data_IF_556176882933
#
_entry.id   IF_556176882933
#
_cell.length_a   1.000
_cell.length_b   1.000
_cell.length_c   1.000
_cell.angle_alpha   90.00
_cell.angle_beta   90.00
_cell.angle_gamma   90.00
#
_symmetry.space_group_name_H-M   'P 1'
#
loop_
_entity.id
_entity.type
_entity.pdbx_description
1 polymer ?
#
# COMPACT_ATOMS: atom_id res chain seq x y z
N UNK A 1 -4.97 33.78 -31.79
CA UNK A 1 -4.25 33.14 -30.58
C UNK A 1 -2.51 32.80 -31.33
N UNK A 2 -2.72 32.07 -32.48
CA UNK A 2 -1.49 31.30 -33.40
C UNK A 2 -0.71 32.14 -34.06
N UNK A 3 -1.42 32.93 -34.08
CA UNK A 3 -0.73 34.67 -34.77
C UNK A 3 0.09 35.58 -34.02
N UNK A 4 -0.17 35.43 -32.77
CA UNK A 4 0.58 35.72 -31.55
C UNK A 4 1.97 35.06 -31.53
N UNK A 5 1.97 33.80 -31.17
CA UNK A 5 3.13 33.25 -31.11
C UNK A 5 4.50 32.88 -31.86
N UNK A 6 3.78 32.70 -33.41
CA UNK A 6 4.46 33.24 -34.89
C UNK A 6 5.34 34.84 -34.62
N UNK A 7 4.73 35.53 -34.45
CA UNK A 7 4.94 36.87 -34.07
C UNK A 7 6.08 37.41 -32.89
N UNK A 8 5.88 36.66 -32.08
CA UNK A 8 7.11 36.45 -30.65
C UNK A 8 8.00 35.95 -31.27
N UNK A 9 8.07 34.46 -31.74
CA UNK A 9 9.03 33.58 -32.24
C UNK A 9 10.06 34.53 -33.21
N UNK A 10 9.16 35.76 -34.33
CA UNK A 10 10.00 36.48 -34.86
C UNK A 10 10.97 37.70 -34.58
N UNK A 11 10.25 38.07 -33.47
CA UNK A 11 10.64 39.28 -32.74
C UNK A 11 12.06 38.64 -32.25
N UNK A 12 11.97 37.16 -31.68
CA UNK A 12 12.88 36.56 -30.60
C UNK A 12 14.23 36.55 -31.38
N UNK A 13 14.26 35.98 -32.90
CA UNK A 13 14.97 35.94 -34.04
C UNK A 13 15.63 37.19 -34.26
N UNK A 14 14.76 38.15 -33.99
CA UNK A 14 15.57 39.58 -34.70
C UNK A 14 16.76 40.08 -33.41
N UNK A 15 15.77 39.52 -32.41
CA UNK A 15 16.99 40.06 -31.27
C UNK A 15 18.04 39.48 -31.38
N UNK A 16 18.33 37.87 -31.21
CA UNK A 16 19.46 37.35 -31.38
C UNK A 16 20.29 37.45 -32.43
N UNK A 17 19.93 37.94 -34.08
CA UNK A 17 20.43 38.70 -35.24
C UNK A 17 21.44 40.40 -34.72
N UNK A 18 21.09 40.48 -33.23
CA UNK A 18 21.49 41.73 -32.57
C UNK A 18 20.54 42.89 -32.89
N UNK A 19 19.66 42.91 -33.39
CA UNK A 19 19.35 44.32 -33.74
C UNK A 19 18.09 44.97 -32.22
N UNK A 20 18.39 45.91 -31.84
CA UNK A 20 18.18 46.36 -30.28
C UNK A 20 16.90 46.22 -30.42
N UNK A 21 15.72 46.07 -29.11
CA UNK A 21 14.29 46.31 -29.22
C UNK A 21 13.44 47.59 -29.94
N UNK A 22 14.33 48.26 -29.55
CA UNK A 22 13.44 49.30 -30.60
C UNK A 22 13.30 49.27 -31.99
N UNK A 23 14.17 48.78 -32.75
CA UNK A 23 14.90 48.85 -33.61
C UNK A 23 13.89 47.49 -34.65
N UNK A 24 13.58 46.03 -33.78
CA UNK A 24 12.70 45.50 -33.86
C UNK A 24 11.17 45.67 -33.88
N UNK A 25 10.99 46.59 -32.78
CA UNK A 25 9.58 47.18 -32.97
C UNK A 25 9.32 48.00 -33.98
N UNK A 26 9.95 48.92 -34.73
CA UNK A 26 9.89 49.23 -35.71
C UNK A 26 10.01 48.45 -36.88
N UNK A 27 10.93 47.34 -37.01
CA UNK A 27 10.78 46.75 -38.34
C UNK A 27 9.36 45.54 -38.23
N UNK A 28 8.90 45.54 -37.22
CA UNK A 28 7.70 44.51 -36.76
C UNK A 28 6.38 45.70 -36.58
N UNK A 29 6.27 46.88 -36.81
CA UNK A 29 5.24 46.99 -36.28
C UNK A 29 4.59 47.16 -35.35
N UNK A 30 5.34 46.62 -34.15
CA UNK A 30 4.94 46.02 -32.64
C UNK A 30 5.62 47.25 -31.41
N UNK A 31 4.14 47.39 -30.65
CA UNK A 31 4.92 48.01 -30.00
C UNK A 31 6.07 48.05 -29.06
N UNK A 32 6.67 48.70 -28.77
CA UNK A 32 8.35 48.60 -27.91
C UNK A 32 8.59 47.85 -26.45
N UNK A 33 7.33 48.21 -25.88
CA UNK A 33 7.00 47.81 -24.44
C UNK A 33 6.57 46.10 -24.21
N UNK A 34 5.80 45.63 -25.42
CA UNK A 34 5.61 44.54 -25.71
C UNK A 34 6.69 43.86 -26.10
N UNK A 35 7.51 44.02 -26.95
CA UNK A 35 8.86 43.74 -27.00
C UNK A 35 10.13 43.25 -25.77
N UNK A 36 9.87 45.04 -25.13
CA UNK A 36 11.15 44.15 -23.90
C UNK A 36 10.06 43.29 -22.83
N UNK A 37 8.57 43.44 -22.88
CA UNK A 37 7.98 42.49 -21.89
C UNK A 37 8.66 40.65 -22.12
N UNK A 38 8.58 40.80 -23.46
CA UNK A 38 8.76 39.64 -23.95
C UNK A 38 9.87 38.81 -23.72
N UNK A 39 10.76 40.01 -23.83
CA UNK A 39 12.53 39.57 -23.92
C UNK A 39 12.97 39.13 -22.58
N UNK A 40 12.32 40.02 -21.52
CA UNK A 40 12.51 39.91 -19.99
C UNK A 40 11.10 38.57 -19.68
N UNK A 41 10.26 38.43 -19.99
CA UNK A 41 9.72 37.15 -19.94
C UNK A 41 10.06 35.58 -20.35
N UNK A 42 10.55 35.75 -21.53
CA UNK A 42 11.45 34.38 -22.00
C UNK A 42 13.03 34.80 -21.72
N UNK A 43 13.20 35.62 -20.82
CA UNK A 43 14.77 35.47 -20.69
C UNK A 43 15.42 35.42 -21.93
N UNK A 44 15.97 36.79 -22.96
CA UNK A 44 16.11 36.22 -24.16
C UNK A 44 17.53 36.29 -24.41
N UNK A 45 18.35 36.94 -23.29
CA UNK A 45 19.88 37.21 -23.02
C UNK A 45 20.54 36.04 -22.36
N UNK A 46 19.53 35.14 -21.46
CA UNK A 46 19.90 34.31 -21.00
C UNK A 46 19.89 32.89 -21.68
N UNK A 47 19.07 32.79 -22.56
CA UNK A 47 19.57 31.81 -23.73
C UNK A 47 20.95 31.26 -24.52
N UNK A 48 21.52 30.08 -23.97
CA UNK A 48 22.66 30.05 -24.01
C UNK A 48 22.65 30.12 -25.77
N UNK A 49 24.22 30.10 -26.12
CA UNK A 49 24.08 30.65 -27.97
C UNK A 49 23.83 29.44 -28.83
N UNK A 50 24.23 28.43 -27.71
CA UNK A 50 23.89 26.92 -28.46
C UNK A 50 22.28 26.33 -28.93
N UNK A 51 21.85 26.89 -27.79
CA UNK A 51 20.43 27.00 -28.00
C UNK A 51 19.61 28.11 -29.01
N UNK A 52 20.18 28.99 -29.17
CA UNK A 52 19.84 30.00 -30.22
C UNK A 52 20.10 29.08 -31.77
N UNK A 53 21.24 28.50 -31.76
CA UNK A 53 21.39 28.20 -32.84
C UNK A 53 20.71 26.87 -33.51
N UNK A 54 20.63 25.72 -32.03
CA UNK A 54 19.68 24.91 -32.39
C UNK A 54 18.16 25.46 -32.93
N UNK A 55 17.70 26.24 -32.30
CA UNK A 55 16.31 26.84 -32.46
C UNK A 55 16.29 27.59 -33.72
N UNK A 56 16.97 28.23 -34.50
CA UNK A 56 17.21 28.77 -36.07
C UNK A 56 17.23 27.58 -36.95
N UNK A 57 18.20 26.11 -36.56
CA UNK A 57 18.05 25.41 -37.71
C UNK A 57 17.24 24.78 -37.44
N UNK A 58 16.04 24.46 -36.46
CA UNK A 58 15.18 23.75 -36.31
C UNK A 58 13.55 24.51 -36.79
N UNK A 59 13.79 26.32 -37.31
CA UNK A 59 13.06 26.62 -37.68
C UNK A 59 13.26 26.67 -39.41
N UNK A 60 14.85 26.63 -39.81
CA UNK A 60 14.68 26.56 -41.02
C UNK A 60 14.81 24.89 -41.63
N UNK A 61 14.48 24.17 -41.02
CA UNK A 61 14.08 22.63 -41.19
C UNK A 61 12.65 22.77 -41.63
N UNK A 62 12.00 23.21 -40.73
CA UNK A 62 10.80 23.41 -40.78
C UNK A 62 10.52 23.74 -42.00
N UNK A 63 11.24 25.13 -42.37
CA UNK A 63 10.81 25.60 -44.15
C UNK A 63 10.92 24.90 -45.20
N UNK A 64 12.09 24.54 -44.70
CA UNK A 64 12.39 23.34 -46.46
C UNK A 64 11.97 22.71 -45.44
N UNK A 65 11.36 21.61 -45.01
CA UNK A 65 10.22 20.78 -44.87
C UNK A 65 9.13 21.15 -45.61
N UNK A 66 8.31 22.45 -45.76
CA UNK A 66 7.56 23.02 -45.65
C UNK A 66 7.33 23.29 -46.95
N UNK A 67 8.50 23.53 -47.93
CA UNK A 67 8.53 23.87 -49.70
C UNK A 67 7.75 22.88 -50.27
N UNK A 68 6.55 23.79 -51.37
CA UNK A 68 6.32 22.44 -51.93
C UNK A 68 7.14 21.50 -53.16
N UNK A 69 7.95 22.81 -54.02
CA UNK A 69 9.25 21.95 -55.09
C UNK A 69 10.20 22.28 -54.13
N UNK A 70 10.82 20.93 -53.81
CA UNK A 70 12.12 20.83 -53.42
C UNK A 70 13.21 20.80 -54.66
N UNK A 71 13.91 21.26 -54.58
CA UNK A 71 15.31 20.67 -55.42
C UNK A 71 15.99 19.90 -54.50
N UNK A 72 17.68 19.63 -55.39
CA UNK A 72 18.18 18.87 -54.90
C UNK A 72 19.21 19.75 -53.65
N UNK A 73 19.31 20.79 -54.09
CA UNK A 73 19.83 21.59 -53.02
C UNK A 73 19.39 21.71 -51.75
N UNK A 74 17.86 21.51 -51.59
CA UNK A 74 16.97 21.61 -50.41
C UNK A 74 17.41 20.24 -49.56
N UNK A 75 17.37 19.38 -50.05
CA UNK A 75 17.68 17.88 -49.62
C UNK A 75 18.70 17.98 -49.27
N UNK A 76 20.33 18.17 -49.99
CA UNK A 76 21.23 18.09 -49.05
C UNK A 76 21.27 19.16 -47.98
N UNK A 77 20.69 20.67 -47.40
CA UNK A 77 20.43 21.23 -46.70
C UNK A 77 19.93 20.99 -45.24
N UNK A 78 18.68 19.90 -46.03
CA UNK A 78 18.09 19.35 -44.61
C UNK A 78 18.52 18.03 -44.17
N UNK A 79 19.53 18.14 -45.03
CA UNK A 79 20.62 16.63 -44.57
C UNK A 79 21.52 17.26 -43.89
N UNK A 80 22.24 18.35 -44.20
CA UNK A 80 22.97 19.24 -43.34
C UNK A 80 22.69 19.57 -42.30
N UNK A 81 21.82 20.28 -42.12
CA UNK A 81 21.14 20.76 -41.01
C UNK A 81 20.55 19.88 -40.41
N UNK A 82 19.91 18.30 -40.37
CA UNK A 82 19.64 17.34 -39.56
C UNK A 82 21.13 16.61 -38.52
N UNK A 83 22.16 16.24 -39.32
CA UNK A 83 23.44 16.01 -39.40
C UNK A 83 24.38 17.45 -37.84
N UNK A 84 23.97 18.11 -38.09
CA UNK A 84 24.39 19.39 -37.32
C UNK A 84 23.79 19.86 -35.78
N UNK A 85 22.45 19.46 -36.00
CA UNK A 85 21.56 19.78 -35.03
C UNK A 85 21.69 18.24 -34.56
N UNK A 86 22.03 16.85 -34.51
CA UNK A 86 22.38 15.77 -33.96
C UNK A 86 24.11 15.82 -33.44
N UNK A 87 24.80 16.34 -34.39
CA UNK A 87 26.35 16.37 -33.42
C UNK A 87 26.07 17.44 -32.19
N UNK A 88 25.61 18.58 -32.36
CA UNK A 88 24.87 19.32 -31.23
C UNK A 88 24.26 18.54 -29.83
N UNK A 89 22.91 18.02 -30.13
CA UNK A 89 22.53 17.29 -28.86
C UNK A 89 23.67 15.73 -28.71
N UNK A 90 24.63 15.44 -29.56
CA UNK A 90 25.63 14.15 -28.58
C UNK A 90 26.32 14.88 -28.03
N UNK A 91 26.82 16.20 -28.44
CA UNK A 91 28.06 17.03 -27.86
C UNK A 91 27.97 17.79 -26.45
N UNK A 92 26.36 17.52 -26.06
CA UNK A 92 26.19 18.64 -24.67
C UNK A 92 25.86 17.33 -23.52
N UNK A 93 26.96 17.08 -22.17
CA UNK A 93 26.59 16.53 -21.39
C UNK A 93 25.51 17.37 -20.68
N UNK A 94 24.99 16.39 -20.16
CA UNK A 94 23.56 17.67 -19.80
C UNK A 94 23.63 18.31 -18.21
N UNK A 95 23.84 19.28 -18.28
CA UNK A 95 24.21 20.18 -17.03
C UNK A 95 25.04 21.00 -17.32
N UNK A 96 24.65 22.67 -18.08
CA UNK A 96 24.77 23.62 -17.80
C UNK A 96 23.95 24.94 -18.15
N UNK A 97 22.89 24.38 -17.03
CA UNK A 97 21.75 25.45 -17.49
C UNK A 97 20.65 25.49 -16.52
N UNK A 98 20.62 26.48 -15.71
CA UNK A 98 19.62 26.59 -14.01
C UNK A 98 18.00 26.27 -14.47
N UNK A 99 18.01 25.41 -15.35
CA UNK A 99 16.71 24.64 -15.37
C UNK A 99 16.48 23.69 -14.74
N UNK A 100 16.54 22.96 -13.95
CA UNK A 100 16.06 21.21 -13.46
C UNK A 100 15.06 21.52 -14.42
N UNK A 101 15.03 20.57 -15.22
CA UNK A 101 13.97 19.49 -15.98
C UNK A 101 13.41 18.91 -14.73
N UNK A 102 12.11 18.80 -14.53
CA UNK A 102 11.60 17.78 -14.12
C UNK A 102 12.04 16.70 -13.49
N UNK A 103 12.80 15.71 -12.82
CA UNK A 103 12.55 14.65 -13.12
C UNK A 103 11.64 14.21 -12.66
N UNK A 104 10.93 13.13 -13.38
CA UNK A 104 9.56 12.69 -13.18
C UNK A 104 10.08 12.32 -12.08
N UNK A 105 9.52 12.51 -10.14
CA UNK A 105 9.70 11.76 -9.08
C UNK A 105 9.30 11.27 -9.08
N UNK A 106 10.50 9.80 -8.78
CA UNK A 106 9.68 8.89 -8.79
C UNK A 106 8.85 8.27 -7.77
N UNK A 107 7.26 8.30 -7.86
CA UNK A 107 6.72 8.01 -7.12
C UNK A 107 7.38 6.94 -5.79
N UNK A 108 7.06 7.66 -4.77
CA UNK A 108 6.99 6.94 -3.74
C UNK A 108 6.29 5.88 -3.20
N UNK A 109 6.88 4.84 -2.96
CA UNK A 109 6.21 3.45 -2.03
C UNK A 109 5.25 3.23 -3.45
N UNK A 110 5.46 2.94 -4.68
CA UNK A 110 4.73 2.81 -5.97
C UNK A 110 4.67 1.50 -6.35
N UNK A 111 3.36 1.24 -6.73
CA UNK A 111 3.60 -0.28 -7.34
C UNK A 111 2.91 -0.12 -8.52
N UNK A 112 3.43 -0.41 -9.63
CA UNK A 112 2.19 -0.87 -10.91
C UNK A 112 1.60 -2.05 -10.99
N UNK A 113 1.01 -1.93 -12.29
CA UNK A 113 -0.16 -2.81 -12.27
C UNK A 113 0.22 -4.16 -12.27
N UNK A 114 1.46 -4.20 -12.96
CA UNK A 114 1.87 -5.58 -13.52
C UNK A 114 2.59 -5.97 -12.08
N UNK A 115 3.40 -5.14 -10.99
CA UNK A 115 3.69 -5.38 -9.62
C UNK A 115 2.59 -5.79 -9.07
N UNK A 116 1.91 -5.13 -8.78
CA UNK A 116 0.23 -5.51 -8.16
C UNK A 116 -0.44 -6.92 -8.48
N UNK A 117 -0.09 -7.09 -9.38
CA UNK A 117 -0.54 -9.17 -10.43
C UNK A 117 0.48 -9.91 -9.64
N UNK A 118 1.70 -9.73 -10.03
CA UNK A 118 2.84 -10.72 -9.73
C UNK A 118 3.06 -10.75 -8.09
N UNK A 119 2.61 -9.55 -7.48
CA UNK A 119 2.83 -9.48 -6.00
C UNK A 119 1.42 -10.33 -5.23
N UNK A 120 0.33 -10.30 -6.16
CA UNK A 120 -0.82 -11.58 -5.72
C UNK A 120 -0.51 -12.70 -6.06
N UNK A 121 -0.15 -13.22 -7.10
CA UNK A 121 0.36 -14.65 -7.52
C UNK A 121 1.28 -15.54 -6.57
N UNK A 122 2.03 -14.52 -6.23
CA UNK A 122 3.13 -14.77 -5.42
C UNK A 122 2.67 -15.05 -4.13
N UNK A 123 1.97 -14.03 -3.37
CA UNK A 123 1.21 -14.06 -2.36
C UNK A 123 0.03 -15.42 -2.33
N UNK A 124 -0.31 -16.03 -3.47
CA UNK A 124 -1.60 -16.83 -3.24
C UNK A 124 -0.65 -18.24 -3.40
N UNK A 125 -0.07 -18.18 -4.36
CA UNK A 125 0.74 -19.66 -4.30
C UNK A 125 1.35 -20.18 -2.90
N UNK A 126 2.00 -18.82 -2.42
CA UNK A 126 2.97 -19.64 -1.33
C UNK A 126 2.12 -20.03 0.09
N UNK A 127 0.23 -19.39 -0.01
CA UNK A 127 -0.07 -20.04 1.00
C UNK A 127 -0.65 -21.16 1.52
N UNK A 128 -0.09 -21.53 2.66
CA UNK A 128 -0.23 -23.03 3.17
C UNK A 128 -2.12 -22.65 3.52
N UNK A 129 -2.75 -24.02 3.71
CA UNK A 129 -4.25 -24.44 3.90
C UNK A 129 -4.59 -24.07 4.80
N UNK A 130 -4.37 -23.08 5.96
CA UNK A 130 -5.38 -22.62 6.80
C UNK A 130 -5.63 -21.31 6.24
N UNK A 131 -3.86 -20.61 5.56
CA UNK A 131 -3.77 -19.38 5.33
C UNK A 131 -4.94 -19.12 4.15
N UNK A 132 -4.72 -20.13 3.37
CA UNK A 132 -6.08 -20.20 2.41
C UNK A 132 -7.39 -20.01 2.20
N UNK A 133 -7.37 -20.64 3.66
CA UNK A 133 -9.05 -20.65 4.36
C UNK A 133 -9.10 -19.07 5.04
N UNK A 134 -8.42 -18.36 5.30
CA UNK A 134 -8.30 -16.94 5.63
C UNK A 134 -8.40 -15.84 4.94
N UNK A 135 -7.91 -16.73 3.62
CA UNK A 135 -8.00 -15.29 2.69
C UNK A 135 -9.29 -15.79 1.96
N UNK A 136 -10.02 -16.58 1.77
CA UNK A 136 -11.57 -16.71 0.98
C UNK A 136 -12.59 -16.21 2.12
N UNK A 137 -12.41 -16.41 3.22
CA UNK A 137 -12.85 -15.68 4.26
C UNK A 137 -13.26 -14.13 4.56
N UNK A 138 -12.38 -13.59 4.22
CA UNK A 138 -11.35 -12.34 4.63
C UNK A 138 -12.75 -10.92 3.46
N UNK A 139 -13.17 -11.54 3.20
CA UNK A 139 -14.62 -10.08 3.14
C UNK A 139 -15.55 -10.00 4.22
N UNK A 140 -15.87 -10.84 5.00
CA UNK A 140 -16.08 -10.87 6.16
C UNK A 140 -16.13 -9.48 7.33
N UNK A 141 -17.18 -8.54 7.60
CA UNK A 141 -17.27 -7.46 8.88
C UNK A 141 -16.48 -7.90 9.75
N UNK A 142 -16.58 -8.66 10.54
CA UNK A 142 -15.51 -9.21 11.97
C UNK A 142 -15.09 -10.72 11.34
N UNK A 143 -13.81 -10.66 11.80
CA UNK A 143 -13.35 -12.14 11.97
C UNK A 143 -12.47 -12.57 13.60
N UNK A 144 -12.77 -13.40 13.83
CA UNK A 144 -11.92 -13.57 14.98
C UNK A 144 -11.05 -15.15 14.57
N UNK A 145 -9.92 -15.46 15.49
CA UNK A 145 -9.10 -16.26 14.79
C UNK A 145 -8.33 -16.96 16.08
N UNK A 146 -8.52 -17.99 17.32
CA UNK A 146 -8.05 -18.43 17.98
C UNK A 146 -6.82 -19.25 16.32
N UNK A 147 -5.55 -19.05 17.24
CA UNK A 147 -4.68 -19.97 16.31
C UNK A 147 -3.32 -20.25 17.53
N UNK A 148 -2.63 -21.58 17.04
CA UNK A 148 -1.62 -22.17 17.35
C UNK A 148 -0.55 -21.24 17.22
N UNK A 149 0.88 -21.24 17.92
CA UNK A 149 2.12 -20.25 17.96
C UNK A 149 2.92 -20.75 16.63
N UNK A 150 3.41 -19.96 16.02
CA UNK A 150 4.27 -20.38 14.70
C UNK A 150 3.34 -20.46 13.43
N UNK A 151 2.31 -20.64 13.49
CA UNK A 151 1.77 -20.76 12.42
C UNK A 151 1.89 -20.02 11.43
N UNK A 152 2.50 -19.01 11.32
CA UNK A 152 2.70 -18.11 10.58
C UNK A 152 1.39 -17.01 10.22
N UNK A 153 0.79 -16.69 11.33
CA UNK A 153 -0.14 -15.82 11.42
C UNK A 153 0.16 -14.63 10.91
N UNK A 154 0.93 -13.98 11.58
CA UNK A 154 1.67 -12.23 11.39
C UNK A 154 2.04 -12.20 10.13
N UNK A 155 2.90 -13.38 9.61
CA UNK A 155 3.02 -12.88 8.18
C UNK A 155 1.90 -13.48 6.60
N UNK A 156 0.78 -14.25 7.35
CA UNK A 156 -0.08 -13.69 6.22
C UNK A 156 -0.80 -12.78 6.40
N UNK A 157 -1.05 -12.17 7.48
CA UNK A 157 -2.22 -10.83 7.83
C UNK A 157 -1.38 -9.47 7.29
N UNK A 158 0.14 -9.67 7.53
CA UNK A 158 0.58 -8.65 6.64
C UNK A 158 0.81 -8.39 5.40
N UNK A 159 0.32 -9.86 4.89
CA UNK A 159 0.34 -10.19 2.84
C UNK A 159 -1.13 -9.61 2.62
N UNK A 160 -1.92 -10.11 3.41
CA UNK A 160 -3.58 -9.44 3.18
C UNK A 160 -3.94 -8.19 3.46
N UNK A 161 -3.09 -7.60 4.47
CA UNK A 161 -3.37 -6.33 4.40
C UNK A 161 -3.04 -5.55 3.70
N UNK A 162 -1.77 -5.98 2.60
CA UNK A 162 -1.04 -5.15 1.63
C UNK A 162 -0.91 -5.32 0.48
N UNK A 163 -2.00 -6.43 0.17
CA UNK A 163 -3.14 -7.01 -1.14
C UNK A 163 -4.41 -5.48 -0.62
N UNK A 164 -5.09 -5.56 0.29
CA UNK A 164 -6.26 -5.03 0.30
C UNK A 164 -5.95 -2.85 0.26
N UNK A 165 -4.70 -2.90 0.59
CA UNK A 165 -4.45 -1.47 0.65
C UNK A 165 -4.10 -1.23 -0.79
N UNK A 166 -3.81 -2.32 -1.48
CA UNK A 166 -3.33 -1.80 -3.12
C UNK A 166 -4.66 -2.26 -4.31
N UNK A 167 -5.60 -2.48 -3.72
CA UNK A 167 -7.05 -2.75 -4.33
C UNK A 167 -7.54 -1.61 -5.02
N UNK A 168 -8.04 -1.57 -6.74
CA UNK A 168 -8.49 -0.91 -7.07
C UNK A 168 -10.20 -0.46 -6.88
N UNK A 169 -10.85 -1.54 -6.69
CA UNK A 169 -11.95 -1.80 -6.52
C UNK A 169 -12.73 -1.29 -5.14
N UNK A 170 -12.23 0.19 -4.37
CA UNK A 170 -12.97 0.51 -3.38
C UNK A 170 -13.80 1.55 -4.05
N UNK A 171 -14.91 2.31 -3.12
CA UNK A 171 -15.73 2.76 -2.99
C UNK A 171 -15.11 4.52 -2.74
N UNK A 172 -14.28 4.54 -1.78
CA UNK A 172 -13.49 5.39 -0.71
C UNK A 172 -12.39 5.55 -0.97
N UNK A 173 -11.58 6.10 -0.59
CA UNK A 173 -10.19 5.63 -0.24
C UNK A 173 -9.40 5.19 1.14
N UNK A 174 -10.06 5.44 1.59
CA UNK A 174 -9.83 5.49 3.64
C UNK A 174 -10.03 3.57 3.85
N UNK A 175 -10.74 3.09 2.34
CA UNK A 175 -11.20 1.73 2.48
C UNK A 175 -9.90 0.56 2.32
N UNK A 176 -8.83 1.45 2.01
CA UNK A 176 -7.49 1.02 1.35
C UNK A 176 -6.40 0.95 2.60
N UNK A 177 -6.90 1.78 3.73
CA UNK A 177 -5.69 2.24 5.05
C UNK A 177 -6.31 0.69 5.58
N UNK A 178 -5.22 0.66 6.60
CA UNK A 178 -4.96 -0.39 7.16
C UNK A 178 -4.08 -0.44 8.47
N UNK A 179 -4.65 -1.10 9.82
CA UNK A 179 -4.78 -0.30 10.89
C UNK A 179 -3.92 -1.46 12.10
N UNK A 180 -2.36 -1.90 12.28
CA UNK A 180 -1.82 -3.07 13.13
C UNK A 180 -2.07 -2.40 14.66
N UNK A 181 -2.67 -3.26 15.20
CA UNK A 181 -2.52 -2.96 16.53
C UNK A 181 -2.15 -4.63 17.36
N UNK A 182 -0.90 -4.02 18.24
CA UNK A 182 -0.46 -5.52 18.78
C UNK A 182 -0.25 -5.06 19.87
N UNK A 183 -0.51 -6.34 20.74
CA UNK A 183 0.28 -6.31 22.78
C UNK A 183 1.62 -5.22 22.59
N UNK A 184 2.37 -4.71 21.86
CA UNK A 184 3.39 -4.29 21.86
C UNK A 184 3.64 -3.36 20.64
N UNK A 185 4.19 -2.41 20.54
CA UNK A 185 4.85 -1.37 19.16
C UNK A 185 6.02 -2.32 18.59
N UNK A 186 6.45 -3.29 19.18
CA UNK A 186 7.69 -4.17 18.89
C UNK A 186 6.93 -5.30 17.53
N UNK A 187 5.53 -5.74 18.38
CA UNK A 187 4.97 -6.87 17.90
C UNK A 187 4.20 -6.40 15.99
N UNK A 188 3.54 -4.76 16.71
CA UNK A 188 3.04 -4.06 15.23
C UNK A 188 3.89 -4.07 14.21
N UNK A 189 5.29 -3.94 14.67
CA UNK A 189 6.61 -3.20 13.46
C UNK A 189 6.79 -4.74 12.94
N UNK A 190 6.43 -6.23 13.31
CA UNK A 190 6.77 -7.08 12.91
C UNK A 190 6.23 -7.36 11.54
N UNK A 191 4.92 -6.93 11.59
CA UNK A 191 3.61 -6.30 10.27
C UNK A 191 4.38 -5.47 8.71
N UNK A 192 5.07 -4.69 9.41
CA UNK A 192 6.27 -3.97 8.63
C UNK A 192 6.98 -4.48 7.85
N UNK A 193 7.51 -5.71 8.64
CA UNK A 193 8.83 -6.09 8.08
C UNK A 193 8.41 -6.89 7.12
N UNK A 194 7.59 -7.62 7.48
CA UNK A 194 7.12 -8.36 6.35
C UNK A 194 6.33 -7.91 5.23
N UNK A 195 5.56 -6.71 4.98
CA UNK A 195 5.11 -6.12 4.34
C UNK A 195 6.41 -5.16 3.11
N UNK A 196 7.30 -4.83 4.23
CA UNK A 196 8.48 -4.33 3.36
C UNK A 196 9.24 -5.64 2.33
N UNK A 197 9.46 -7.11 3.28
CA UNK A 197 10.10 -7.91 2.26
C UNK A 197 9.17 -8.71 1.50
N UNK A 198 7.69 -8.58 1.37
CA UNK A 198 6.89 -8.97 -0.08
C UNK A 198 6.64 -8.11 -0.82
N UNK A 199 7.27 -6.64 -0.34
CA UNK A 199 7.61 -5.46 -1.40
C UNK A 199 8.51 -5.95 -2.19
N UNK A 200 9.52 -6.00 -1.32
CA UNK A 200 11.11 -6.33 -1.97
C UNK A 200 11.09 -7.79 -3.02
N UNK A 201 10.05 -8.55 -2.76
CA UNK A 201 10.21 -9.38 -4.20
C UNK A 201 8.99 -9.12 -5.12
N UNK A 202 8.98 -7.89 -5.57
CA UNK A 202 8.28 -7.14 -6.59
C UNK A 202 8.62 -5.97 -6.53
N UNK A 203 10.06 -5.82 -6.20
CA UNK A 203 11.19 -5.03 -6.37
C UNK A 203 10.61 -3.38 -6.32
N UNK A 204 9.78 -3.59 -5.23
CA UNK A 204 9.26 -2.27 -4.81
C UNK A 204 10.26 -2.11 -2.90
N UNK A 205 10.43 -0.88 -3.26
CA UNK A 205 11.51 -0.65 -1.88
C UNK A 205 10.08 0.38 -1.24
N UNK A 206 9.23 -0.05 0.12
CA UNK A 206 8.79 0.45 0.62
C UNK A 206 9.33 1.75 2.14
N UNK A 207 8.93 2.61 2.30
CA UNK A 207 9.61 3.49 2.95
C UNK A 207 8.56 3.97 4.54
N UNK A 208 8.76 4.28 5.39
CA UNK A 208 8.43 4.87 6.34
C UNK A 208 8.53 4.12 7.75
N UNK A 209 8.97 4.89 8.97
CA UNK A 209 8.53 4.42 10.24
C UNK A 209 7.19 3.62 10.92
N UNK A 210 6.92 4.71 11.54
CA UNK A 210 5.70 4.60 12.44
C UNK A 210 4.21 4.06 11.27
N UNK A 211 3.99 4.82 10.26
CA UNK A 211 3.70 4.23 9.10
C UNK A 211 3.96 4.68 7.97
N UNK A 212 3.24 3.92 6.75
CA UNK A 212 3.67 3.34 5.24
C UNK A 212 2.59 4.22 4.89
N UNK A 213 3.12 5.04 3.50
CA UNK A 213 1.75 5.78 3.13
C UNK A 213 2.30 5.49 1.52
N UNK A 214 1.09 4.64 0.60
CA UNK A 214 1.10 4.33 -0.17
C UNK A 214 0.78 5.67 -1.65
N UNK A 215 2.12 5.55 -2.49
CA UNK A 215 1.24 6.31 -3.64
C UNK A 215 0.21 6.00 -3.95
N UNK A 216 -0.50 5.40 -3.83
CA UNK A 216 -2.40 5.52 -4.37
C UNK A 216 -2.91 6.00 -2.89
N UNK A 217 -2.48 6.54 -2.44
CA UNK A 217 -3.10 6.87 -0.81
C UNK A 217 -3.72 6.29 0.32
N UNK A 218 -3.18 5.49 0.22
CA UNK A 218 -3.49 3.78 1.12
C UNK A 218 -2.55 4.25 2.32
N UNK A 219 -3.04 4.25 3.76
CA UNK A 219 -1.71 4.25 4.60
C UNK A 219 -1.94 3.03 5.88
N UNK A 220 -0.81 2.49 5.79
CA UNK A 220 -0.72 1.23 6.81
C UNK A 220 -0.04 2.12 8.07
N UNK A 221 -0.45 1.98 9.56
CA UNK A 221 -0.49 1.92 10.49
C UNK A 221 -0.13 1.09 11.16
N UNK A 222 0.70 1.69 12.40
CA UNK A 222 1.56 0.01 13.00
C UNK A 222 1.49 0.78 14.40
N UNK A 223 0.28 0.51 15.17
CA UNK A 223 0.08 0.77 16.62
C UNK A 223 0.20 -0.08 18.19
N UNK A 224 1.21 0.11 19.03
CA UNK A 224 1.24 -0.38 19.97
C UNK A 224 -0.66 -0.17 21.38
N UNK A 225 -0.50 -0.36 22.42
CA UNK A 225 -1.29 -0.49 23.26
C UNK A 225 -1.82 0.68 23.69
N UNK A 226 -1.41 1.73 23.66
CA UNK A 226 -1.77 2.94 23.57
C UNK A 226 -3.26 3.48 23.19
N UNK A 227 -3.88 3.71 23.92
CA UNK A 227 -5.50 4.00 23.54
C UNK A 227 -5.61 5.37 22.77
N UNK A 228 -4.53 6.34 23.61
CA UNK A 228 -4.51 7.73 22.79
C UNK A 228 -4.33 7.59 21.93
N UNK A 229 -3.02 6.70 21.29
CA UNK A 229 -2.92 7.31 19.59
C UNK A 229 -3.56 6.21 18.81
N UNK A 230 -4.58 5.34 19.21
CA UNK A 230 -5.28 4.60 18.26
C UNK A 230 -6.76 4.91 18.31
N UNK A 231 -7.03 6.48 18.32
CA UNK A 231 -8.25 6.79 18.06
C UNK A 231 -8.59 7.88 16.77
N UNK A 232 -7.47 8.08 16.35
CA UNK A 232 -7.69 8.99 14.89
C UNK A 232 -7.98 8.44 13.48
N UNK A 233 -7.52 7.38 13.27
CA UNK A 233 -7.25 6.55 12.45
C UNK A 233 -8.72 5.93 11.73
N UNK A 234 -8.76 5.50 10.29
CA UNK A 234 -9.74 4.99 9.48
C UNK A 234 -9.31 4.33 8.20
N UNK A 235 -9.71 3.05 8.73
CA UNK A 235 -9.35 2.12 8.26
C UNK A 235 -10.02 0.22 8.82
N UNK A 236 -9.20 -0.42 7.86
CA UNK A 236 -9.40 -2.10 7.94
C UNK A 236 -8.29 -2.32 9.14
N UNK A 237 -9.10 -3.05 10.48
CA UNK A 237 -8.62 -2.98 11.81
C UNK A 237 -7.95 -4.50 11.96
N UNK A 238 -6.40 -4.77 12.19
CA UNK A 238 -5.84 -6.49 12.54
C UNK A 238 -5.49 -6.19 13.86
N UNK A 239 -5.87 -6.80 14.97
CA UNK A 239 -5.73 -6.59 16.08
C UNK A 239 -5.21 -7.88 16.33
N UNK A 240 -3.77 -8.05 16.83
CA UNK A 240 -2.51 -9.28 16.93
C UNK A 240 -2.75 -9.07 18.48
N UNK A 241 -2.85 -10.62 18.63
CA UNK A 241 -2.22 -11.46 20.40
C UNK A 241 -3.48 -10.89 21.36
N UNK A 242 -4.74 -10.57 20.99
CA UNK A 242 -5.70 -9.73 21.69
C UNK A 242 -5.74 -10.09 22.77
N UNK A 243 -5.79 -11.43 23.00
CA UNK A 243 -5.73 -12.31 24.39
C UNK A 243 -4.82 -11.85 25.28
N UNK A 244 -3.80 -10.94 24.93
CA UNK A 244 -2.26 -10.86 25.69
C UNK A 244 -2.30 -9.35 25.67
N UNK A 245 -3.48 -8.97 25.24
CA UNK A 245 -3.80 -7.18 25.70
C UNK A 245 -3.90 -6.61 27.05
N UNK A 246 -3.46 -6.32 27.84
CA UNK A 246 -3.89 -5.07 28.99
C UNK A 246 -4.98 -4.30 28.92
N UNK A 247 -6.03 -4.41 29.30
CA UNK A 247 -7.00 -3.28 29.56
C UNK A 247 -7.87 -3.84 27.76
N UNK A 248 -8.00 -4.94 27.86
CA UNK A 248 -8.16 -5.30 25.91
C UNK A 248 -9.72 -4.62 26.14
N UNK A 249 -10.92 -4.65 26.87
CA UNK A 249 -11.85 -3.76 26.78
C UNK A 249 -11.70 -2.49 26.46
N UNK A 250 -11.45 -1.47 26.99
CA UNK A 250 -11.14 -0.27 26.41
C UNK A 250 -10.01 0.30 25.22
N UNK A 251 -9.15 -1.19 24.47
CA UNK A 251 -8.35 -1.42 23.64
C UNK A 251 -9.28 -1.28 22.18
N UNK A 252 -10.10 -2.44 22.66
CA UNK A 252 -11.38 -2.79 21.63
C UNK A 252 -12.28 -2.03 21.00
N UNK A 253 -12.80 -1.02 22.28
CA UNK A 253 -13.50 0.34 22.48
C UNK A 253 -12.90 1.18 21.46
N UNK A 254 -11.88 1.64 21.77
CA UNK A 254 -10.93 2.33 20.86
C UNK A 254 -10.70 2.09 19.45
N UNK A 255 -10.37 0.73 19.08
CA UNK A 255 -10.09 0.15 17.38
C UNK A 255 -11.23 -0.43 16.75
N UNK A 256 -12.29 -0.80 17.58
CA UNK A 256 -13.51 -0.84 17.35
C UNK A 256 -14.12 0.83 16.26
N UNK A 257 -13.93 1.39 16.94
CA UNK A 257 -14.35 2.75 16.80
C UNK A 257 -14.04 2.85 15.16
N UNK A 258 -12.13 2.89 15.16
CA UNK A 258 -11.59 3.50 13.76
C UNK A 258 -11.92 2.31 12.46
N UNK A 259 -12.84 1.58 12.82
CA UNK A 259 -13.57 0.47 11.53
C UNK A 259 -14.81 0.79 11.63
N UNK A 260 -15.53 1.70 12.02
CA UNK A 260 -17.06 1.92 11.63
C UNK A 260 -17.56 2.11 10.68
N UNK A 261 -17.23 2.81 9.55
CA UNK A 261 -17.60 3.23 8.35
C UNK A 261 -18.22 1.95 7.54
N UNK A 262 -19.07 1.69 6.59
CA UNK A 262 -19.60 0.80 5.81
C UNK A 262 -18.02 0.25 4.74
N UNK A 263 -17.95 -0.65 5.05
CA UNK A 263 -17.04 -1.98 4.19
C UNK A 263 -15.64 -2.34 4.87
N UNK A 264 -15.34 -1.30 5.91
CA UNK A 264 -13.97 -1.63 6.94
C UNK A 264 -14.32 -3.27 7.25
N UNK A 265 -13.16 -4.12 7.45
CA UNK A 265 -13.42 -4.89 8.56
C UNK A 265 -12.54 -5.00 9.56
N UNK A 266 -12.48 -5.93 10.66
CA UNK A 266 -12.01 -6.05 11.52
C UNK A 266 -11.52 -7.33 11.58
N UNK A 267 -10.19 -7.90 12.21
CA UNK A 267 -9.71 -9.37 12.46
C UNK A 267 -9.08 -9.18 13.48
N UNK A 268 -9.61 -9.33 13.95
CA UNK A 268 -8.80 -10.13 15.15
C UNK A 268 -8.09 -11.58 15.35
N UNK A 269 -6.92 -11.70 16.03
CA UNK A 269 -6.25 -13.21 16.09
C UNK A 269 -5.17 -13.35 17.08
N UNK A 270 -5.07 -14.42 17.81
CA UNK A 270 -4.11 -14.36 19.09
C UNK A 270 -4.36 -15.76 19.14
N UNK A 271 -3.19 -15.78 20.72
CA UNK A 271 -3.03 -17.28 20.82
C UNK A 271 -4.56 -17.12 21.67
N UNK A 272 -4.62 -18.08 22.11
CA UNK A 272 -6.13 -18.06 23.35
C UNK A 272 -4.81 -17.95 24.65
N UNK A 273 -5.98 -17.08 25.64
CA UNK A 273 -5.26 -17.32 27.11
C UNK A 273 -5.97 -17.86 28.27
N UNK A 274 -5.66 -17.32 29.11
CA UNK A 274 -7.04 -17.94 30.39
C UNK A 274 -7.86 -17.49 30.13
N UNK A 275 -9.26 -17.98 31.01
CA UNK A 275 -10.52 -17.91 31.18
C UNK A 275 -10.92 -16.59 32.21
N UNK A 276 -10.28 -16.13 33.06
CA UNK A 276 -10.00 -14.51 33.74
C UNK A 276 -10.06 -13.61 32.82
N UNK A 277 -9.29 -13.80 31.61
CA UNK A 277 -8.67 -12.80 30.32
C UNK A 277 -10.24 -11.36 30.04
N UNK A 278 -10.18 -11.19 30.10
CA UNK A 278 -11.16 -9.68 29.75
C UNK A 278 -11.98 -10.07 28.47
N UNK A 279 -11.15 -10.85 27.33
CA UNK A 279 -11.00 -11.16 25.99
C UNK A 279 -12.04 -12.28 25.84
N UNK A 280 -12.34 -13.36 26.90
CA UNK A 280 -13.04 -14.65 26.69
C UNK A 280 -14.52 -13.99 26.99
N UNK A 281 -14.84 -13.27 27.38
CA UNK A 281 -16.69 -13.06 26.98
C UNK A 281 -16.66 -12.30 26.08
N UNK A 282 -15.92 -11.93 25.41
CA UNK A 282 -15.42 -11.50 23.64
C UNK A 282 -15.37 -12.57 22.69
N UNK A 283 -14.96 -13.44 22.65
CA UNK A 283 -15.10 -14.93 22.04
C UNK A 283 -16.22 -15.60 22.19
N UNK A 284 -16.58 -15.79 23.63
CA UNK A 284 -17.88 -17.18 23.99
C UNK A 284 -18.73 -16.00 23.24
N UNK A 285 -18.76 -15.00 23.54
CA UNK A 285 -20.53 -13.96 23.04
C UNK A 285 -20.89 -13.46 24.47
N UNK A 286 -20.49 -14.28 25.29
CA UNK A 286 -20.94 -13.63 26.71
C UNK A 286 -21.45 -12.36 26.57
N UNK A 287 -20.05 -11.45 26.30
CA UNK A 287 -20.51 -10.05 26.53
C UNK A 287 -21.74 -9.49 25.12
N UNK A 288 -21.97 -10.33 24.32
CA UNK A 288 -23.40 -9.77 23.01
C UNK A 288 -24.22 -10.18 23.61
N UNK A 289 -24.95 -11.44 24.52
CA UNK A 289 -25.82 -11.64 25.51
C UNK A 289 -26.44 -10.92 26.50
N UNK A 290 -25.37 -10.67 26.97
CA UNK A 290 -24.82 -9.45 28.86
C UNK A 290 -26.00 -8.83 28.97
N UNK A 291 -26.41 -7.81 28.07
CA UNK A 291 -27.28 -6.75 28.09
C UNK A 291 -28.88 -7.21 26.88
N UNK A 292 -28.81 -8.80 26.58
CA UNK A 292 -30.21 -9.37 26.10
C UNK A 292 -30.87 -9.70 26.85
N UNK A 293 -32.20 -9.77 26.88
CA UNK A 293 -32.93 -10.47 27.68
C UNK A 293 -33.21 -11.99 27.72
N UNK A 294 -33.34 -12.78 28.41
CA UNK A 294 -33.23 -14.10 28.35
C UNK A 294 -33.17 -15.01 27.62
N UNK A 295 -34.63 -14.81 26.79
CA UNK A 295 -35.23 -15.01 25.47
C UNK A 295 -34.60 -15.04 24.63
N UNK A 296 -34.02 -13.85 24.68
CA UNK A 296 -33.18 -13.54 23.19
C UNK A 296 -31.92 -13.61 23.08
N UNK A 297 -30.94 -14.29 23.92
CA UNK A 297 -30.22 -14.50 24.22
C UNK A 297 -29.53 -15.87 23.42
N UNK A 298 -28.57 -15.86 22.90
CA UNK A 298 -28.20 -17.24 21.69
C UNK A 298 -26.84 -17.83 22.03
N UNK A 299 -26.98 -19.27 22.32
CA UNK A 299 -26.01 -19.85 22.61
C UNK A 299 -25.08 -19.85 21.20
N UNK A 300 -23.51 -20.23 22.02
CA UNK A 300 -22.73 -19.57 20.91
C UNK A 300 -21.68 -21.26 21.33
N UNK A 301 -21.99 -22.04 20.47
CA UNK A 301 -21.02 -23.58 20.36
C UNK A 301 -19.40 -22.59 19.88
N UNK A 302 -18.26 -22.58 20.98
CA UNK A 302 -16.74 -21.90 20.95
C UNK A 302 -15.69 -23.48 20.86
N UNK A 303 -16.42 -24.48 20.57
CA UNK A 303 -15.44 -25.73 20.82
C UNK A 303 -15.06 -25.83 19.23
N UNK A 304 -13.57 -26.49 19.43
CA UNK A 304 -12.84 -26.96 17.91
C UNK A 304 -13.93 -27.34 17.36
N UNK A 305 -14.21 -28.69 17.59
CA UNK A 305 -15.32 -29.00 16.79
C UNK A 305 -15.87 -28.73 15.87
N UNK A 306 -16.50 -27.35 16.20
CA UNK A 306 -17.18 -26.68 15.63
C UNK A 306 -16.95 -25.15 14.90
N UNK A 307 -15.51 -25.19 14.97
CA UNK A 307 -15.00 -23.56 14.80
C UNK A 307 -13.81 -24.13 13.59
N UNK A 308 -13.11 -25.60 14.09
CA UNK A 308 -11.99 -25.69 13.50
C UNK A 308 -11.90 -25.69 11.87
N UNK A 309 -13.30 -25.37 10.96
CA UNK A 309 -13.13 -24.82 9.89
C UNK A 309 -13.84 -23.90 9.61
N UNK A 310 -14.23 -22.43 10.49
CA UNK A 310 -14.48 -21.67 10.64
C UNK A 310 -16.03 -21.61 10.69
N UNK A 311 -16.58 -20.69 11.32
CA UNK A 311 -18.21 -20.50 11.52
C UNK A 311 -18.73 -18.69 11.49
N UNK A 312 -19.75 -18.37 10.70
CA UNK A 312 -20.47 -17.22 11.00
C UNK A 312 -21.50 -17.67 12.29
N UNK A 313 -20.77 -17.19 13.32
CA UNK A 313 -21.31 -16.91 14.81
C UNK A 313 -22.65 -16.15 14.72
N UNK A 314 -23.67 -16.08 15.50
CA UNK A 314 -25.09 -15.00 15.62
C UNK A 314 -24.62 -13.24 16.10
N UNK A 315 -23.18 -13.10 16.26
CA UNK A 315 -23.26 -11.93 16.81
C UNK A 315 -22.62 -10.93 15.11
N UNK A 316 -22.20 -12.08 14.06
CA UNK A 316 -21.97 -11.74 12.78
C UNK A 316 -20.66 -11.81 12.98
N UNK A 317 -20.23 -12.03 13.43
CA UNK A 317 -18.56 -12.53 13.64
C UNK A 317 -18.15 -13.87 13.23
N UNK A 318 -17.46 -13.98 12.19
CA UNK A 318 -16.89 -15.37 11.61
C UNK A 318 -15.70 -15.72 12.58
N UNK A 319 -15.95 -16.91 13.16
CA UNK A 319 -14.81 -17.71 14.13
C UNK A 319 -14.16 -18.78 13.72
N UNK A 320 -12.79 -18.98 14.02
CA UNK A 320 -11.95 -20.12 13.59
C UNK A 320 -11.24 -20.24 14.90
N UNK A 321 -10.93 -21.62 14.93
CA UNK A 321 -10.14 -22.10 16.07
C UNK A 321 -8.83 -23.68 14.81
N UNK A 322 -7.66 -22.36 14.92
CA UNK A 322 -6.48 -23.19 14.42
C UNK A 322 -5.20 -23.65 15.61
N UNK A 323 -5.33 -25.66 15.40
CA UNK A 323 -4.48 -25.62 15.89
C UNK A 323 -3.22 -26.23 15.48
N UNK A 324 -2.26 -26.53 16.20
CA UNK A 324 -0.74 -26.73 15.59
C UNK A 324 -0.74 -28.42 14.80
N UNK A 325 -1.86 -29.32 15.25
CA UNK A 325 -1.79 -30.41 14.73
C UNK A 325 -3.08 -30.50 13.43
N UNK A 326 -3.92 -29.22 13.38
CA UNK A 326 -4.49 -29.03 12.05
C UNK A 326 -3.82 -28.65 11.03
N UNK A 327 -2.84 -27.92 11.00
CA UNK A 327 -2.04 -27.34 10.09
C UNK A 327 -0.95 -28.85 9.80
N UNK A 328 -0.60 -29.27 10.54
CA UNK A 328 0.55 -30.45 9.67
C UNK A 328 -0.26 -31.48 9.58
N UNK A 329 -1.56 -31.88 10.24
CA UNK A 329 -2.53 -32.79 9.00
C UNK A 329 -2.94 -32.23 7.94
N UNK A 330 -2.38 -31.15 7.24
CA UNK A 330 -2.92 -30.87 6.30
C UNK A 330 -1.59 -30.29 5.87
N UNK A 331 -0.62 -30.52 5.99
CA UNK A 331 1.17 -31.08 5.03
C UNK A 331 1.43 -29.48 5.50
N UNK A 332 1.73 -29.15 6.83
CA UNK A 332 2.33 -28.04 7.14
C UNK A 332 3.65 -29.07 7.74
N UNK A 333 5.16 -28.85 6.62
CA UNK A 333 6.25 -29.13 6.95
C UNK A 333 7.52 -28.82 7.83
N UNK A 334 7.11 -27.32 8.29
CA UNK A 334 8.19 -26.40 9.03
C UNK A 334 8.09 -26.90 10.63
N UNK A 335 7.57 -27.77 11.13
CA UNK A 335 7.44 -27.86 12.43
C UNK A 335 7.38 -29.49 12.87
N UNK A 336 8.00 -29.49 13.76
CA UNK A 336 7.93 -31.24 14.30
C UNK A 336 7.24 -31.10 15.49
N UNK A 337 6.43 -31.99 15.63
CA UNK A 337 5.42 -32.21 16.91
C UNK A 337 6.36 -32.68 17.72
N UNK A 338 7.03 -33.99 17.00
CA UNK A 338 7.79 -34.68 18.32
C UNK A 338 8.64 -34.06 19.12
N UNK A 339 10.04 -33.08 18.31
CA UNK A 339 10.59 -32.36 19.21
C UNK A 339 9.49 -31.45 19.86
N UNK A 340 8.46 -30.76 19.59
CA UNK A 340 8.30 -30.35 20.60
C UNK A 340 7.16 -30.56 22.06
N UNK A 341 7.03 -32.27 21.65
CA UNK A 341 6.28 -32.80 22.70
C UNK A 341 7.42 -33.10 23.54
N UNK A 342 8.69 -33.47 23.36
CA UNK A 342 9.93 -33.46 23.96
C UNK A 342 10.52 -32.35 24.83
N UNK A 343 10.10 -31.35 24.50
CA UNK A 343 11.24 -30.06 24.77
C UNK A 343 9.99 -29.09 26.30
N UNK A 344 8.71 -29.43 26.17
CA UNK A 344 7.69 -29.28 26.47
C UNK A 344 7.25 -30.20 28.18
N UNK A 345 6.60 -29.44 28.98
CA UNK A 345 5.51 -30.45 30.02
C UNK A 345 4.21 -30.48 29.21
N UNK A 346 3.18 -31.22 29.23
CA UNK A 346 2.22 -32.06 28.93
C UNK A 346 1.05 -30.29 28.92
N UNK A 347 1.28 -29.70 30.08
CA UNK A 347 0.41 -28.39 30.01
C UNK A 347 1.09 -27.10 29.26
N UNK A 348 2.28 -27.13 29.19
CA UNK A 348 3.46 -26.41 28.31
C UNK A 348 2.75 -26.75 26.61
N UNK A 349 3.09 -27.95 26.69
CA UNK A 349 2.52 -28.71 24.90
C UNK A 349 1.25 -28.47 24.84
N UNK A 350 0.40 -28.74 25.76
CA UNK A 350 -1.16 -28.17 25.65
C UNK A 350 -1.36 -26.67 25.54
N UNK A 351 -0.85 -25.95 25.64
CA UNK A 351 -1.11 -24.61 25.53
C UNK A 351 0.00 -24.34 23.95
N UNK A 352 0.85 -24.67 23.95
CA UNK A 352 1.99 -24.66 22.26
C UNK A 352 0.79 -25.05 21.15
N UNK A 353 0.41 -26.13 21.36
CA UNK A 353 -0.36 -26.91 20.13
C UNK A 353 -1.86 -26.68 20.42
N UNK A 354 -2.90 -26.34 21.14
CA UNK A 354 -3.89 -26.07 21.07
C UNK A 354 -4.17 -24.06 20.74
N UNK A 355 -5.37 -24.43 20.19
CA UNK A 355 -5.78 -22.94 19.86
C UNK A 355 -6.53 -22.68 21.17
N UNK A 356 -6.78 -23.82 22.04
CA UNK A 356 -7.59 -23.31 23.41
C UNK A 356 -6.97 -24.52 24.14
N UNK A 357 -6.97 -24.38 26.21
CA UNK A 357 -6.76 -24.87 27.14
C UNK A 357 -8.67 -25.11 27.07
N UNK A 358 -9.38 -24.16 26.63
CA UNK A 358 -11.06 -24.55 26.69
C UNK A 358 -11.31 -26.24 25.77
N UNK A 359 -10.63 -26.15 24.69
CA UNK A 359 -11.30 -27.10 23.49
C UNK A 359 -11.21 -28.67 24.11
N UNK A 360 -10.18 -28.66 25.45
CA UNK A 360 -10.34 -29.75 25.88
C UNK A 360 -11.04 -30.53 26.58
N UNK A 361 -12.21 -29.81 27.16
CA UNK A 361 -13.22 -30.29 28.14
C UNK A 361 -13.87 -30.98 27.83
N UNK A 362 -13.78 -32.54 27.61
CA UNK A 362 -14.55 -32.92 27.40
C UNK A 362 -16.22 -33.20 28.24
N UNK A 363 -17.09 -33.77 27.57
CA UNK A 363 -18.02 -33.55 28.17
C UNK A 363 -18.64 -34.10 29.61
N UNK A 364 -19.31 -33.96 30.76
CA UNK A 364 -19.39 -34.11 32.16
C UNK A 364 -19.29 -35.94 31.97
N UNK A 365 -18.10 -36.69 32.97
CA UNK A 365 -17.93 -38.01 32.61
C UNK A 365 -19.17 -38.60 33.63
N UNK A 366 -19.37 -39.60 33.22
CA UNK A 366 -20.16 -40.50 33.51
C UNK A 366 -21.39 -40.47 34.62
N UNK A 367 -22.95 -39.77 33.96
CA UNK A 367 -23.63 -40.60 34.93
C UNK A 367 -23.24 -42.45 34.96
N UNK A 368 -22.95 -42.53 35.78
CA UNK A 368 -23.18 -44.20 36.99
C UNK A 368 -23.76 -44.13 38.32
N UNK A 369 -24.31 -44.80 38.60
CA UNK A 369 -25.57 -45.79 37.77
C UNK A 369 -26.90 -45.13 38.47
#
# INVERSE_FOLDING_TARGET
>A
MIQDAFVRQRAKQLYWQGYPPAEIARLMGINQNTIYAWKKRDEWDETPPVQRVSQSMDARLIQLTDKKDKTGGDFKEIDLLTRQLKKLSDGQPAGAGTGKKPRKRKLKNHFTEEQIVALREKILDSLSWHQRGWYEQRHHRNRMILKSRQIGATWYFAREALLDALRDDVKYPYQRNQIFLSASRRQAHQFRGFIQRMAEEVDVELKGGDKIVLSNGAELHFLGTSAATAQSYTGNLKFDEFFWVSNFTNLRKVAGAMATLKGLTRTYFSTPSGETHEAYPFWTGDRWNEKRPKAQRKAFDVSWKTLNSGLLCPDKTWRQIVTLKDVIDHGWEYTDLEEIQDENSEDEFATCICASSFAMVSPPSTLTP
#
